data_IF_175121559083
#
_entry.id   IF_175121559083
#
_cell.length_a   1.000
_cell.length_b   1.000
_cell.length_c   1.000
_cell.angle_alpha   90.00
_cell.angle_beta   90.00
_cell.angle_gamma   90.00
#
_symmetry.space_group_name_H-M   'P 1'
#
loop_
_entity.id
_entity.type
_entity.pdbx_description
1 polymer ?
#
# COMPACT_ATOMS: atom_id res chain seq x y z
N UNK A 1 6.70 19.01 -2.26
CA UNK A 1 5.32 19.43 -3.14
C UNK A 1 4.43 17.98 -2.70
N UNK A 2 2.90 18.13 -2.47
CA UNK A 2 2.32 17.19 -2.11
C UNK A 2 2.28 15.98 -2.75
N UNK A 3 1.35 14.93 -3.23
CA UNK A 3 1.13 13.91 -4.13
C UNK A 3 -0.43 14.47 -4.17
N UNK A 4 -0.78 14.16 -6.04
CA UNK A 4 -2.27 15.18 -6.30
C UNK A 4 -2.76 13.65 -6.69
N UNK A 5 -4.01 14.44 -6.88
CA UNK A 5 -4.44 12.72 -7.40
C UNK A 5 -3.92 12.81 -9.26
N UNK A 6 -3.61 13.55 -9.88
CA UNK A 6 -3.29 13.72 -11.78
C UNK A 6 -2.07 12.75 -11.46
N UNK A 7 -0.82 13.05 -10.17
CA UNK A 7 -0.23 11.73 -10.12
C UNK A 7 -0.34 10.38 -9.96
N UNK A 8 -1.94 9.87 -9.53
CA UNK A 8 -2.28 8.65 -9.40
C UNK A 8 -2.81 8.12 -10.82
N UNK A 9 -3.55 8.94 -11.71
CA UNK A 9 -3.84 9.08 -12.87
C UNK A 9 -2.46 8.30 -14.04
N UNK A 10 -1.66 8.68 -13.68
CA UNK A 10 -0.72 8.60 -14.04
C UNK A 10 0.20 7.29 -13.92
N UNK A 11 -0.39 7.17 -12.84
CA UNK A 11 0.06 5.29 -12.34
C UNK A 11 -0.76 4.29 -12.39
N UNK A 12 -1.78 4.52 -12.99
CA UNK A 12 -2.84 3.76 -13.11
C UNK A 12 -3.13 3.69 -14.96
N UNK A 13 -4.12 2.68 -15.24
CA UNK A 13 -4.26 2.65 -16.70
C UNK A 13 -5.40 3.77 -16.24
N UNK A 14 -5.80 4.19 -17.45
CA UNK A 14 -6.74 5.82 -17.64
C UNK A 14 -8.11 4.74 -17.59
N UNK A 15 -8.24 3.40 -18.39
CA UNK A 15 -10.10 2.50 -18.27
C UNK A 15 -9.75 1.94 -16.68
N UNK A 16 -8.89 1.45 -16.00
CA UNK A 16 -9.41 1.40 -14.90
C UNK A 16 -9.73 2.96 -13.80
N UNK A 17 -8.82 3.71 -14.13
CA UNK A 17 -9.07 4.92 -13.33
C UNK A 17 -10.97 5.24 -13.47
N UNK A 18 -11.26 5.96 -14.59
CA UNK A 18 -12.58 6.00 -15.19
C UNK A 18 -13.42 4.77 -14.14
N UNK A 19 -13.29 3.49 -14.48
CA UNK A 19 -14.14 2.57 -13.72
C UNK A 19 -14.33 2.71 -12.59
N UNK A 20 -12.90 2.64 -11.83
CA UNK A 20 -13.16 3.00 -10.25
C UNK A 20 -13.76 4.27 -9.82
N UNK A 21 -13.21 5.46 -10.45
CA UNK A 21 -14.55 6.62 -9.77
C UNK A 21 -15.65 7.28 -10.59
N UNK A 22 -15.56 6.47 -12.07
CA UNK A 22 -16.76 7.20 -12.17
C UNK A 22 -17.24 8.37 -12.98
N UNK A 23 -15.94 9.53 -13.31
CA UNK A 23 -16.21 10.70 -13.03
C UNK A 23 -16.13 11.08 -11.88
N UNK A 24 -16.30 10.83 -10.76
CA UNK A 24 -16.12 11.46 -9.05
C UNK A 24 -14.74 11.29 -8.67
N UNK A 25 -13.93 11.76 -8.09
CA UNK A 25 -12.75 11.74 -8.07
C UNK A 25 -12.20 11.77 -6.69
N UNK A 26 -13.60 11.74 -5.71
CA UNK A 26 -13.78 11.47 -4.27
C UNK A 26 -12.91 10.30 -4.05
N UNK A 27 -13.07 9.33 -4.93
CA UNK A 27 -12.59 8.02 -4.24
C UNK A 27 -11.03 7.65 -4.48
N UNK A 28 -10.29 8.63 -5.19
CA UNK A 28 -8.85 8.98 -5.57
C UNK A 28 -8.84 9.40 -4.27
N UNK A 29 -9.20 10.77 -3.76
CA UNK A 29 -8.93 11.76 -2.66
C UNK A 29 -9.26 11.43 -1.75
N UNK A 30 -10.14 10.24 -1.36
CA UNK A 30 -10.05 9.20 0.28
C UNK A 30 -9.32 8.50 -0.19
N UNK A 31 -8.72 7.87 -1.58
CA UNK A 31 -7.70 6.76 -1.42
C UNK A 31 -6.06 7.33 -1.03
N UNK A 32 -6.04 8.43 -1.46
CA UNK A 32 -4.93 9.33 -1.17
C UNK A 32 -4.39 9.54 0.32
N UNK A 33 -5.68 9.88 1.39
CA UNK A 33 -6.04 10.55 2.87
C UNK A 33 -5.45 9.50 3.26
N UNK A 34 -6.39 7.61 3.03
CA UNK A 34 -6.03 6.83 3.73
C UNK A 34 -4.65 6.11 3.67
N UNK A 35 -3.95 6.42 2.44
CA UNK A 35 -2.85 5.88 2.19
C UNK A 35 -1.39 7.03 2.88
N UNK A 36 -1.46 8.52 2.96
CA UNK A 36 -0.65 9.38 4.11
C UNK A 36 -0.87 8.53 5.23
N UNK A 37 -2.73 8.55 5.85
CA UNK A 37 -2.43 7.50 7.51
C UNK A 37 -2.04 6.72 7.52
N UNK A 38 -1.88 5.94 6.26
CA UNK A 38 -1.12 4.28 6.82
C UNK A 38 0.47 4.74 6.65
N UNK A 39 0.70 5.31 5.50
CA UNK A 39 2.07 5.47 5.81
C UNK A 39 2.72 6.62 6.95
N UNK A 40 2.06 7.50 6.76
CA UNK A 40 2.53 8.34 8.33
C UNK A 40 2.29 7.35 9.73
N UNK A 41 1.50 6.52 10.06
CA UNK A 41 1.69 6.00 10.76
C UNK A 41 2.46 4.81 10.55
N UNK A 42 3.26 3.89 9.97
CA UNK A 42 3.82 3.30 9.64
C UNK A 42 5.42 3.53 9.82
N UNK A 43 5.08 4.86 9.35
CA UNK A 43 6.78 5.82 9.45
C UNK A 43 6.91 6.59 11.29
N UNK A 44 5.69 6.79 11.56
CA UNK A 44 6.53 6.69 12.92
C UNK A 44 6.32 5.83 13.76
N UNK A 45 5.63 4.69 13.41
CA UNK A 45 6.23 2.91 14.39
C UNK A 45 8.10 3.00 13.65
N UNK A 46 8.57 3.60 12.55
CA UNK A 46 9.90 2.72 12.45
C UNK A 46 10.67 4.12 12.79
N UNK A 47 9.85 5.08 13.72
CA UNK A 47 10.84 6.54 14.32
C UNK A 47 11.49 7.55 13.21
N UNK A 48 10.53 7.02 11.99
CA UNK A 48 11.19 8.17 11.14
C UNK A 48 9.73 9.42 10.76
N UNK A 49 10.60 9.81 10.54
CA UNK A 49 9.35 11.71 10.43
C UNK A 49 9.28 11.88 8.79
N UNK A 50 7.26 11.40 8.65
CA UNK A 50 6.67 11.44 7.68
C UNK A 50 7.15 12.27 6.81
N UNK A 51 7.91 12.46 5.59
CA UNK A 51 8.22 13.24 4.55
C UNK A 51 7.71 12.94 3.39
N UNK A 52 6.77 13.69 2.64
CA UNK A 52 5.93 13.37 1.39
C UNK A 52 7.21 13.61 0.13
N UNK A 53 8.09 14.12 0.55
CA UNK A 53 9.42 14.72 -0.19
C UNK A 53 10.25 13.51 -0.10
N UNK A 54 10.74 12.91 0.51
CA UNK A 54 11.07 11.12 0.47
C UNK A 54 10.48 10.57 -0.66
N UNK A 55 11.22 10.16 -1.59
CA UNK A 55 11.04 9.69 -2.61
C UNK A 55 10.70 8.03 -2.28
N UNK A 56 11.03 7.52 -1.22
CA UNK A 56 10.91 6.42 -0.70
C UNK A 56 9.27 6.16 -0.21
N UNK A 57 8.83 7.24 0.57
CA UNK A 57 7.85 7.36 1.10
C UNK A 57 6.86 7.56 0.44
N UNK A 58 7.29 9.05 -0.59
CA UNK A 58 5.91 8.80 -1.90
C UNK A 58 5.64 8.00 -2.72
N UNK A 59 6.62 6.88 -2.80
CA UNK A 59 6.42 6.07 -3.71
C UNK A 59 5.10 4.95 -2.50
N UNK A 60 5.55 5.29 -1.62
CA UNK A 60 4.83 3.88 -0.28
C UNK A 60 3.12 4.41 -0.75
N UNK A 61 3.01 5.75 -0.58
CA UNK A 61 1.88 6.13 -0.47
C UNK A 61 1.15 5.99 -1.74
N UNK A 62 1.77 6.98 -2.97
CA UNK A 62 1.06 5.64 -4.44
C UNK A 62 0.61 4.46 -4.29
N UNK A 63 1.59 3.82 -4.07
CA UNK A 63 1.64 2.22 -4.28
C UNK A 63 -0.08 1.98 -3.41
N UNK A 64 0.63 2.39 -1.82
CA UNK A 64 -1.03 2.07 -1.11
C UNK A 64 -2.01 2.62 -1.22
N UNK A 65 -1.83 3.87 -2.13
CA UNK A 65 -3.42 4.86 -2.51
C UNK A 65 -3.90 3.84 -3.95
N UNK A 66 -3.06 3.46 -4.28
CA UNK A 66 -3.86 2.62 -5.99
C UNK A 66 -4.13 1.31 -5.15
N UNK A 67 -3.77 0.67 -4.01
CA UNK A 67 -4.22 -0.23 -3.46
C UNK A 67 -5.78 -0.55 -3.35
N UNK A 68 -6.04 1.05 -2.80
CA UNK A 68 -7.44 1.59 -1.92
C UNK A 68 -8.38 1.33 -3.26
N UNK A 69 -7.58 2.58 -4.19
CA UNK A 69 -8.61 2.12 -5.24
C UNK A 69 -8.96 0.95 -5.95
N UNK A 70 -8.08 0.05 -5.95
CA UNK A 70 -8.84 -1.40 -6.51
C UNK A 70 -9.57 -2.00 -5.07
N UNK A 71 -9.35 -1.94 -4.21
CA UNK A 71 -10.40 -2.78 -3.53
C UNK A 71 -11.38 -2.05 -3.60
N UNK A 72 -11.77 -0.39 -3.53
CA UNK A 72 -12.71 -0.03 -4.14
C UNK A 72 -13.97 -0.27 -5.42
N UNK A 73 -12.70 -1.08 -6.26
CA UNK A 73 -13.73 -1.76 -7.42
C UNK A 73 -13.39 -3.25 -7.36
N UNK A 74 -13.50 -3.59 -5.97
CA UNK A 74 -13.17 -5.19 -5.70
C UNK A 74 -12.64 -6.10 -6.72
N UNK A 75 -11.46 -5.13 -6.82
CA UNK A 75 -10.01 -6.25 -7.77
C UNK A 75 -9.19 -6.67 -6.57
N UNK A 76 -9.37 -7.10 -5.70
CA UNK A 76 -8.51 -8.09 -4.94
C UNK A 76 -7.32 -8.34 -5.13
N UNK A 77 -6.97 -8.80 -6.31
CA UNK A 77 -5.91 -9.17 -6.75
C UNK A 77 -4.75 -8.24 -6.97
N UNK A 78 -5.60 -7.39 -7.63
CA UNK A 78 -4.53 -6.15 -7.96
C UNK A 78 -4.12 -5.31 -6.84
N UNK A 79 -4.84 -5.70 -5.77
CA UNK A 79 -4.68 -5.00 -4.79
C UNK A 79 -3.90 -4.96 -3.53
N UNK A 80 -4.37 -6.44 -3.54
CA UNK A 80 -3.19 -7.53 -2.71
C UNK A 80 -1.50 -6.96 -3.37
N UNK A 81 -1.53 -7.05 -4.86
CA UNK A 81 -0.05 -6.82 -5.24
C UNK A 81 0.16 -5.45 -4.79
N UNK A 82 -0.23 -4.43 -5.00
CA UNK A 82 -0.04 -3.30 -4.50
C UNK A 82 0.46 -2.93 -3.24
N UNK A 83 -0.54 -3.78 -1.75
CA UNK A 83 -0.31 -3.74 -0.70
C UNK A 83 1.07 -4.33 -0.99
N UNK A 84 1.33 -5.25 -1.14
CA UNK A 84 2.30 -5.75 -0.85
C UNK A 84 3.97 -5.08 -1.66
N UNK A 85 4.06 -4.54 -2.75
CA UNK A 85 4.71 -3.52 -2.99
C UNK A 85 5.09 -2.63 -2.18
N UNK A 86 4.05 -2.20 -1.47
CA UNK A 86 4.27 -0.62 -0.68
C UNK A 86 4.79 -1.26 0.75
N UNK A 87 4.16 -2.50 1.27
CA UNK A 87 5.15 -3.38 2.00
C UNK A 87 6.46 -3.65 1.95
N UNK A 88 7.06 -3.66 0.95
CA UNK A 88 7.99 -4.20 0.24
C UNK A 88 9.57 -3.07 0.12
N UNK A 89 8.36 -1.67 -0.07
CA UNK A 89 8.95 -0.32 -0.01
C UNK A 89 9.23 -0.04 1.26
N UNK A 90 8.39 -0.42 2.50
CA UNK A 90 8.25 0.05 3.47
C UNK A 90 9.39 -0.70 4.94
N UNK A 91 9.94 -2.05 4.16
CA UNK A 91 10.14 -2.86 4.89
C UNK A 91 11.54 -2.67 5.12
N UNK A 92 12.40 -1.99 4.72
CA UNK A 92 13.70 -1.43 4.57
C UNK A 92 14.23 -0.37 5.44
N UNK A 93 13.26 0.40 5.65
CA UNK A 93 13.09 1.61 6.70
C UNK A 93 12.51 1.25 8.23
N UNK A 94 11.87 0.18 8.12
CA UNK A 94 11.54 0.00 9.42
C UNK A 94 12.52 -0.51 10.68
N UNK A 95 13.13 0.06 11.37
CA UNK A 95 13.92 -0.07 12.34
C UNK A 95 14.53 -1.69 12.58
N UNK A 96 15.80 -1.83 12.61
CA UNK A 96 16.52 -2.86 13.11
C UNK A 96 15.88 -3.60 14.08
N UNK A 97 15.17 -3.70 14.85
CA UNK A 97 15.10 -4.79 15.60
C UNK A 97 15.63 -5.80 15.51
N UNK A 98 16.80 -5.98 15.96
CA UNK A 98 17.74 -7.79 16.30
C UNK A 98 16.48 -8.54 17.11
N UNK A 99 15.76 -9.09 16.12
CA UNK A 99 14.87 -10.14 17.52
C UNK A 99 13.02 -9.59 16.81
N UNK A 100 12.73 -9.89 15.08
CA UNK A 100 11.42 -10.52 15.09
C UNK A 100 11.60 -11.51 13.65
N UNK A 101 10.80 -12.58 13.81
CA UNK A 101 11.14 -13.46 12.54
C UNK A 101 10.69 -12.42 11.39
N UNK A 102 11.79 -13.08 10.72
CA UNK A 102 11.43 -12.67 8.88
C UNK A 102 9.77 -12.68 8.79
N UNK A 103 9.34 -11.73 8.00
CA UNK A 103 7.83 -11.80 7.27
C UNK A 103 8.05 -12.66 6.19
N UNK A 104 8.31 -13.93 6.31
CA UNK A 104 8.18 -14.99 5.29
C UNK A 104 7.89 -16.13 5.89
N UNK A 105 7.04 -15.86 6.28
CA UNK A 105 5.95 -17.86 6.51
C UNK A 105 4.20 -17.14 5.62
N UNK A 106 4.55 -17.60 4.40
CA UNK A 106 3.83 -18.49 3.92
C UNK A 106 3.27 -19.20 4.81
N UNK A 107 1.75 -19.19 4.23
CA UNK A 107 0.94 -20.19 5.56
C UNK A 107 0.55 -21.13 4.28
N UNK A 108 1.78 -21.93 3.89
CA UNK A 108 1.25 -23.10 2.72
C UNK A 108 1.24 -24.31 4.06
N UNK A 109 -0.16 -24.50 4.06
CA UNK A 109 -0.35 -26.14 4.77
C UNK A 109 0.34 -27.02 5.71
N UNK A 110 0.05 -26.71 6.52
CA UNK A 110 0.56 -27.71 7.98
C UNK A 110 -1.12 -28.52 8.04
N UNK A 111 -0.64 -29.69 6.56
CA UNK A 111 -0.99 -30.91 7.01
C UNK A 111 -0.74 -31.87 7.62
N UNK A 112 -0.73 -31.63 9.12
CA UNK A 112 -0.25 -32.69 10.16
C UNK A 112 -1.54 -33.37 10.68
N UNK A 113 -2.11 -34.47 9.87
CA UNK A 113 -3.25 -35.12 10.14
C UNK A 113 -2.61 -36.06 10.70
N UNK A 114 -2.42 -36.26 12.18
CA UNK A 114 -2.43 -37.77 12.61
C UNK A 114 -4.18 -38.56 12.96
N UNK A 115 -4.11 -39.41 11.95
CA UNK A 115 -5.16 -40.12 12.24
C UNK A 115 -4.50 -41.26 13.62
N UNK A 116 -5.16 -41.45 15.02
CA UNK A 116 -5.01 -42.67 15.36
C UNK A 116 -5.70 -44.00 14.47
#
# INVERSE_FOLDING_TARGET
MLIDIYELQDAIQTEDYDAICRGDDAVAEESLESARAYVGLAAEKFGLEYDEEDPVLRLAVKKWALAQMYIFAAEWQTAERYKKECIEILTPLAPFEKNSKVFSEIHAGTKDWKGY
#
